data_IF_142582780007
#
_entry.id   IF_142582780007
#
_cell.length_a   1.000
_cell.length_b   1.000
_cell.length_c   1.000
_cell.angle_alpha   90.00
_cell.angle_beta   90.00
_cell.angle_gamma   90.00
#
_symmetry.space_group_name_H-M   'P 1'
#
loop_
_entity.id
_entity.type
_entity.pdbx_description
1 polymer ?
#
# COMPACT_ATOMS: atom_id res chain seq x y z
N UNK A 1 -74.88 -4.50 -54.82
CA UNK A 1 -73.88 -5.58 -54.15
C UNK A 1 -72.80 -5.15 -54.96
N UNK A 2 -72.43 -3.99 -54.78
CA UNK A 2 -70.93 -3.74 -55.17
C UNK A 2 -69.25 -3.97 -54.59
N UNK A 3 -69.95 -4.58 -53.19
CA UNK A 3 -69.01 -5.16 -52.00
C UNK A 3 -68.57 -6.41 -52.14
N UNK A 4 -69.01 -7.04 -52.81
CA UNK A 4 -68.59 -8.90 -52.52
C UNK A 4 -67.84 -8.92 -53.55
N UNK A 5 -67.45 -8.10 -54.69
CA UNK A 5 -66.59 -8.98 -55.96
C UNK A 5 -65.26 -8.72 -55.61
N UNK A 6 -65.42 -6.57 -54.82
CA UNK A 6 -63.83 -5.99 -54.25
C UNK A 6 -63.30 -6.71 -53.64
N UNK A 7 -64.03 -7.34 -52.43
CA UNK A 7 -63.65 -8.23 -51.05
C UNK A 7 -62.79 -9.47 -51.70
N UNK A 8 -63.79 -10.33 -52.01
CA UNK A 8 -62.93 -11.58 -53.23
C UNK A 8 -62.22 -11.60 -53.39
N UNK A 9 -61.78 -10.54 -54.49
CA UNK A 9 -60.28 -10.15 -55.28
C UNK A 9 -59.50 -9.66 -54.13
N UNK A 10 -59.64 -9.00 -53.17
CA UNK A 10 -58.73 -8.18 -52.14
C UNK A 10 -58.00 -10.05 -51.96
N UNK A 11 -58.78 -10.63 -50.88
CA UNK A 11 -58.66 -11.92 -50.26
C UNK A 11 -57.87 -12.81 -50.95
N UNK A 12 -58.49 -13.03 -52.16
CA UNK A 12 -57.43 -14.08 -52.92
C UNK A 12 -55.67 -13.55 -53.52
N UNK A 13 -56.23 -12.23 -53.75
CA UNK A 13 -54.60 -11.97 -54.11
C UNK A 13 -53.59 -11.98 -52.72
N UNK A 14 -54.12 -11.56 -51.47
CA UNK A 14 -53.35 -11.42 -49.99
C UNK A 14 -52.82 -13.58 -49.94
N UNK A 15 -53.79 -13.80 -50.08
CA UNK A 15 -53.33 -15.62 -49.84
C UNK A 15 -52.48 -16.04 -51.24
N UNK A 16 -52.40 -15.51 -52.23
CA UNK A 16 -51.06 -15.91 -53.13
C UNK A 16 -50.09 -15.08 -52.87
N UNK A 17 -50.17 -14.11 -52.56
CA UNK A 17 -48.75 -13.31 -51.92
C UNK A 17 -47.88 -14.05 -50.31
N UNK A 18 -48.52 -14.51 -49.49
CA UNK A 18 -48.56 -14.69 -48.40
C UNK A 18 -47.74 -16.55 -48.72
N UNK A 19 -48.44 -17.17 -49.43
CA UNK A 19 -47.87 -18.39 -49.87
C UNK A 19 -46.98 -18.80 -50.80
N UNK A 20 -46.21 -18.06 -51.44
CA UNK A 20 -45.27 -17.37 -51.97
C UNK A 20 -44.02 -17.44 -51.32
N UNK A 21 -43.83 -17.03 -50.09
CA UNK A 21 -42.34 -16.53 -49.64
C UNK A 21 -42.07 -17.62 -48.25
N UNK A 22 -42.23 -18.79 -48.38
CA UNK A 22 -41.62 -19.82 -47.02
C UNK A 22 -40.55 -20.81 -47.88
N UNK A 23 -39.04 -20.35 -48.23
CA UNK A 23 -38.09 -20.64 -47.97
C UNK A 23 -37.91 -21.30 -46.70
N UNK A 24 -37.93 -23.12 -47.20
CA UNK A 24 -37.90 -23.38 -45.62
C UNK A 24 -36.36 -23.02 -45.02
N UNK A 25 -36.39 -22.02 -44.33
CA UNK A 25 -35.38 -21.13 -43.29
C UNK A 25 -35.23 -22.69 -42.11
N UNK A 26 -34.32 -23.74 -42.37
CA UNK A 26 -33.64 -24.61 -41.54
C UNK A 26 -33.14 -23.96 -40.63
N UNK A 27 -33.61 -24.05 -39.40
CA UNK A 27 -33.81 -23.38 -38.00
C UNK A 27 -32.45 -23.96 -37.80
N UNK A 28 -31.55 -23.03 -37.64
CA UNK A 28 -30.53 -23.04 -37.05
C UNK A 28 -30.65 -23.65 -35.83
N UNK A 29 -30.23 -25.22 -34.76
CA UNK A 29 -30.92 -24.87 -33.59
C UNK A 29 -29.66 -24.30 -32.67
N UNK A 30 -30.09 -23.44 -31.50
CA UNK A 30 -29.24 -22.84 -30.88
C UNK A 30 -27.84 -23.30 -30.35
N UNK A 31 -26.90 -22.14 -30.96
CA UNK A 31 -25.89 -22.57 -30.44
C UNK A 31 -25.40 -22.94 -29.17
N UNK A 32 -25.47 -24.59 -28.93
CA UNK A 32 -25.42 -25.31 -27.75
C UNK A 32 -24.20 -24.67 -27.01
N UNK A 33 -24.15 -24.77 -25.93
CA UNK A 33 -23.29 -24.32 -24.37
C UNK A 33 -22.09 -25.00 -24.41
N UNK A 34 -21.13 -24.57 -25.52
CA UNK A 34 -20.16 -25.84 -25.68
C UNK A 34 -19.16 -24.93 -23.70
N UNK A 35 -19.35 -26.09 -23.05
CA UNK A 35 -18.60 -25.26 -22.56
C UNK A 35 -16.42 -25.64 -22.39
N UNK A 36 -16.33 -24.60 -22.55
CA UNK A 36 -14.64 -24.68 -23.02
C UNK A 36 -13.95 -25.37 -21.99
N UNK A 37 -12.79 -25.71 -22.61
CA UNK A 37 -12.22 -27.08 -21.64
C UNK A 37 -10.53 -25.91 -21.24
N UNK A 38 -10.26 -26.24 -19.80
CA UNK A 38 -9.07 -25.62 -19.37
C UNK A 38 -7.95 -26.72 -19.68
N UNK A 39 -6.83 -26.10 -19.41
CA UNK A 39 -5.76 -26.96 -20.05
C UNK A 39 -5.79 -27.95 -18.52
N UNK A 40 -6.15 -27.71 -17.15
CA UNK A 40 -6.34 -28.57 -15.85
C UNK A 40 -7.19 -29.43 -16.41
N UNK A 41 -8.57 -29.14 -16.27
CA UNK A 41 -9.77 -30.47 -16.86
C UNK A 41 -9.04 -30.89 -18.02
N UNK A 42 -8.11 -30.70 -19.45
CA UNK A 42 -7.71 -31.19 -20.01
C UNK A 42 -6.82 -32.16 -19.85
N UNK A 43 -5.89 -32.35 -18.73
CA UNK A 43 -4.94 -33.34 -17.82
C UNK A 43 -5.86 -34.25 -16.99
N UNK A 44 -6.40 -33.58 -16.27
CA UNK A 44 -7.16 -34.33 -15.47
C UNK A 44 -8.19 -35.60 -15.95
N UNK A 45 -9.01 -34.84 -17.16
CA UNK A 45 -10.53 -35.92 -17.41
C UNK A 45 -9.83 -36.75 -18.33
N UNK A 46 -8.87 -36.63 -18.92
CA UNK A 46 -7.86 -37.58 -20.16
C UNK A 46 -8.74 -36.67 -21.47
N UNK A 47 -8.80 -35.84 -21.38
CA UNK A 47 -10.05 -35.36 -22.70
C UNK A 47 -9.23 -35.37 -23.95
N UNK A 48 -10.08 -36.41 -25.06
CA UNK A 48 -9.66 -36.42 -26.48
C UNK A 48 -9.92 -35.89 -27.30
N UNK A 49 -9.30 -34.94 -27.35
CA UNK A 49 -9.50 -33.47 -28.59
C UNK A 49 -10.24 -34.40 -30.11
N UNK A 50 -9.64 -35.05 -30.67
CA UNK A 50 -9.93 -36.14 -31.68
C UNK A 50 -11.53 -35.87 -31.89
N UNK A 51 -12.47 -36.34 -30.49
CA UNK A 51 -13.99 -36.32 -30.30
C UNK A 51 -14.73 -34.96 -30.57
N UNK A 52 -14.34 -33.84 -30.67
CA UNK A 52 -14.53 -32.41 -30.72
C UNK A 52 -14.95 -32.79 -32.66
N UNK A 53 -15.70 -31.71 -32.47
CA UNK A 53 -16.52 -30.79 -33.90
C UNK A 53 -15.39 -30.16 -34.32
N UNK A 54 -15.46 -29.63 -35.52
CA UNK A 54 -14.79 -28.52 -36.22
C UNK A 54 -14.92 -27.34 -35.54
N UNK A 55 -16.90 -26.80 -35.47
CA UNK A 55 -16.76 -26.09 -34.96
C UNK A 55 -16.20 -25.37 -32.78
N UNK A 56 -16.55 -26.37 -32.29
CA UNK A 56 -16.12 -26.44 -31.39
C UNK A 56 -14.49 -26.35 -30.79
N UNK A 57 -13.63 -27.10 -31.77
CA UNK A 57 -12.58 -26.68 -31.70
C UNK A 57 -11.83 -25.78 -32.13
N UNK A 58 -12.58 -24.32 -33.34
CA UNK A 58 -12.58 -23.35 -33.50
C UNK A 58 -12.38 -22.43 -32.08
N UNK A 59 -13.82 -22.93 -31.80
CA UNK A 59 -14.36 -21.82 -30.64
C UNK A 59 -13.18 -21.36 -29.87
N UNK A 60 -12.51 -23.13 -29.00
CA UNK A 60 -11.80 -23.53 -28.10
C UNK A 60 -10.49 -22.69 -28.46
N UNK A 61 -10.18 -22.74 -29.86
CA UNK A 61 -8.46 -22.27 -30.48
C UNK A 61 -8.80 -20.91 -30.43
N UNK A 62 -10.17 -20.07 -30.68
CA UNK A 62 -10.20 -18.42 -30.34
C UNK A 62 -10.56 -18.20 -29.26
N UNK A 63 -10.81 -19.43 -27.95
CA UNK A 63 -10.80 -18.62 -26.83
C UNK A 63 -9.23 -18.15 -26.01
N UNK A 64 -7.98 -19.53 -26.41
CA UNK A 64 -6.81 -19.23 -26.08
C UNK A 64 -6.17 -18.60 -26.98
N UNK A 65 -6.72 -17.22 -28.07
CA UNK A 65 -6.31 -16.49 -28.93
C UNK A 65 -5.11 -16.91 -29.74
N UNK A 66 -5.37 -18.32 -30.24
CA UNK A 66 -4.52 -18.70 -31.08
C UNK A 66 -5.22 -19.14 -32.60
N UNK A 67 -4.47 -19.15 -33.71
CA UNK A 67 -4.74 -18.90 -35.31
C UNK A 67 -5.86 -19.79 -35.12
N UNK A 68 -6.83 -19.33 -35.81
CA UNK A 68 -8.21 -20.30 -36.20
C UNK A 68 -7.94 -21.20 -37.57
N UNK A 69 -7.03 -20.90 -38.47
CA UNK A 69 -7.04 -21.24 -39.60
C UNK A 69 -6.87 -22.57 -39.47
N UNK A 70 -6.53 -23.57 -40.75
CA UNK A 70 -6.31 -24.79 -41.05
C UNK A 70 -7.10 -26.35 -40.84
N UNK A 71 -6.97 -27.34 -41.11
CA UNK A 71 -7.92 -28.33 -40.93
C UNK A 71 -7.85 -29.01 -39.47
N UNK A 72 -8.89 -29.88 -39.22
CA UNK A 72 -8.79 -30.07 -38.03
C UNK A 72 -7.96 -30.83 -36.70
N UNK A 73 -6.94 -31.38 -37.94
CA UNK A 73 -5.36 -32.21 -37.15
C UNK A 73 -4.76 -31.06 -36.41
N UNK A 74 -4.81 -30.10 -37.42
CA UNK A 74 -3.32 -28.67 -37.40
C UNK A 74 -4.24 -28.20 -36.09
N UNK A 75 -5.61 -27.56 -35.73
CA UNK A 75 -6.11 -27.22 -34.78
C UNK A 75 -5.71 -28.11 -33.27
N UNK A 76 -5.84 -29.46 -33.72
CA UNK A 76 -5.67 -30.02 -32.05
C UNK A 76 -4.00 -30.15 -32.27
N UNK A 77 -3.64 -30.12 -33.10
CA UNK A 77 -1.91 -30.47 -32.65
C UNK A 77 -1.79 -28.70 -31.73
N UNK A 78 -2.40 -27.53 -32.25
CA UNK A 78 -1.89 -26.04 -31.76
C UNK A 78 -2.57 -26.21 -30.16
N UNK A 79 -3.81 -27.05 -29.76
CA UNK A 79 -4.34 -27.21 -28.38
C UNK A 79 -3.57 -27.58 -27.73
N UNK A 80 -3.32 -28.89 -28.06
CA UNK A 80 -2.30 -29.54 -27.61
C UNK A 80 -1.00 -29.18 -27.20
N UNK A 81 0.04 -28.68 -28.14
CA UNK A 81 1.22 -27.89 -28.17
C UNK A 81 1.03 -26.64 -26.86
N UNK A 82 -0.36 -25.81 -27.50
CA UNK A 82 -0.72 -24.62 -26.49
C UNK A 82 -0.42 -25.45 -24.67
N UNK A 83 -0.98 -26.06 -24.51
CA UNK A 83 -1.47 -26.75 -23.06
C UNK A 83 -0.75 -27.55 -22.61
N UNK A 84 0.46 -27.85 -23.13
CA UNK A 84 1.48 -28.43 -23.06
C UNK A 84 2.85 -27.61 -22.29
N UNK A 85 2.76 -26.38 -23.35
CA UNK A 85 3.46 -24.92 -22.80
C UNK A 85 3.04 -24.59 -21.74
N UNK A 86 1.54 -24.36 -21.83
CA UNK A 86 0.63 -24.02 -19.99
C UNK A 86 1.46 -24.14 -19.05
N UNK A 87 1.58 -26.40 -19.09
CA UNK A 87 1.59 -26.89 -17.63
C UNK A 87 2.86 -26.83 -17.69
N UNK A 88 4.10 -26.55 -18.27
CA UNK A 88 5.63 -26.83 -18.08
C UNK A 88 5.72 -25.24 -17.53
N UNK A 89 5.10 -23.93 -18.21
CA UNK A 89 5.20 -22.88 -17.64
C UNK A 89 4.91 -22.56 -16.19
N UNK A 90 3.65 -22.85 -15.87
CA UNK A 90 2.96 -23.63 -14.23
C UNK A 90 4.05 -24.15 -13.54
N UNK A 91 5.15 -24.72 -14.22
CA UNK A 91 5.35 -26.15 -13.01
C UNK A 91 7.05 -25.24 -12.90
N UNK A 92 7.33 -24.37 -13.92
CA UNK A 92 8.85 -23.42 -13.84
C UNK A 92 8.10 -22.09 -13.11
N UNK A 93 6.44 -21.03 -12.77
CA UNK A 93 6.59 -20.63 -12.12
C UNK A 93 6.42 -20.91 -10.78
N UNK A 94 6.18 -22.42 -10.24
CA UNK A 94 5.75 -22.98 -9.03
C UNK A 94 7.23 -22.77 -8.29
N UNK A 95 7.93 -23.23 -9.29
CA UNK A 95 9.44 -23.45 -8.86
C UNK A 95 10.13 -22.01 -8.70
N UNK A 96 9.94 -21.45 -9.16
CA UNK A 96 10.36 -19.72 -9.62
C UNK A 96 10.29 -18.95 -8.34
N UNK A 97 8.50 -19.01 -8.05
CA UNK A 97 8.26 -18.39 -6.52
C UNK A 97 8.78 -18.72 -5.57
N UNK A 98 8.68 -19.80 -5.29
CA UNK A 98 9.27 -20.90 -4.14
C UNK A 98 10.97 -20.20 -4.05
N UNK A 99 11.53 -20.31 -4.88
CA UNK A 99 12.83 -19.44 -5.27
C UNK A 99 13.04 -18.08 -4.71
N UNK A 100 12.30 -17.58 -5.08
CA UNK A 100 11.75 -16.04 -4.78
C UNK A 100 11.87 -15.73 -3.41
N UNK A 101 11.29 -16.69 -2.95
CA UNK A 101 10.72 -16.43 -1.13
C UNK A 101 12.25 -17.53 -0.55
N UNK A 102 12.84 -18.16 -0.63
CA UNK A 102 14.08 -19.01 0.05
C UNK A 102 15.06 -17.81 -0.53
N UNK A 103 15.38 -16.95 -1.33
CA UNK A 103 16.09 -15.79 -1.35
C UNK A 103 15.93 -14.75 -0.63
N UNK A 104 14.98 -14.72 -0.50
CA UNK A 104 14.50 -13.31 0.23
C UNK A 104 15.06 -13.27 1.74
N UNK A 105 14.34 -14.84 2.72
CA UNK A 105 14.80 -15.36 3.60
C UNK A 105 16.59 -15.32 3.71
N UNK A 106 17.02 -15.95 2.40
CA UNK A 106 19.12 -15.94 2.64
C UNK A 106 19.37 -14.35 2.60
N UNK A 107 18.42 -13.66 2.19
CA UNK A 107 19.66 -12.20 2.06
C UNK A 107 19.10 -11.09 3.52
N UNK A 108 18.60 -11.92 4.42
CA UNK A 108 18.14 -10.83 5.30
C UNK A 108 19.19 -11.26 6.08
N UNK A 109 20.56 -11.80 6.16
CA UNK A 109 21.84 -11.30 7.02
C UNK A 109 21.30 -12.30 7.75
N UNK A 110 22.84 -12.20 8.70
CA UNK A 110 23.13 -13.21 9.93
C UNK A 110 22.70 -12.98 10.97
N UNK A 111 21.82 -11.79 11.31
CA UNK A 111 20.59 -11.91 12.60
C UNK A 111 19.25 -11.89 12.32
N UNK A 112 19.27 -13.07 11.44
CA UNK A 112 18.11 -12.96 10.84
C UNK A 112 16.86 -13.55 11.45
N UNK A 113 17.69 -15.16 12.00
CA UNK A 113 16.79 -15.49 12.61
C UNK A 113 17.36 -15.53 14.43
N UNK A 114 17.85 -14.77 14.88
CA UNK A 114 18.28 -14.19 16.14
C UNK A 114 18.85 -12.90 16.18
N UNK A 115 18.37 -11.98 16.40
CA UNK A 115 18.77 -10.62 16.36
C UNK A 115 19.62 -9.87 17.62
N UNK A 116 19.43 -10.63 18.66
CA UNK A 116 20.59 -10.62 20.01
C UNK A 116 22.15 -10.58 19.80
N UNK A 117 22.50 -11.24 18.31
CA UNK A 117 23.40 -11.28 17.47
C UNK A 117 24.18 -9.55 17.09
N UNK A 118 23.02 -8.91 16.99
CA UNK A 118 23.44 -7.20 16.40
C UNK A 118 24.13 -5.93 17.83
N UNK A 119 25.11 -5.71 17.55
CA UNK A 119 25.76 -5.00 18.80
C UNK A 119 24.79 -3.69 18.98
N UNK A 120 23.85 -3.10 17.79
CA UNK A 120 23.00 -2.31 18.13
C UNK A 120 21.12 -2.51 18.50
N UNK A 121 20.88 -1.84 19.41
CA UNK A 121 19.61 -2.15 19.85
C UNK A 121 18.67 -1.79 19.33
N UNK A 122 18.34 -0.60 18.49
CA UNK A 122 17.44 -0.34 18.10
C UNK A 122 17.78 0.47 16.48
N UNK A 123 16.61 0.66 15.65
CA UNK A 123 16.70 1.25 14.12
C UNK A 123 16.99 2.12 14.10
N UNK A 124 17.93 3.32 13.62
CA UNK A 124 18.74 4.32 13.37
C UNK A 124 17.69 5.75 12.84
N UNK A 125 16.95 5.05 12.21
CA UNK A 125 15.36 6.11 11.49
C UNK A 125 14.20 5.96 12.78
N UNK A 126 13.75 4.82 12.94
CA UNK A 126 12.60 4.54 13.45
C UNK A 126 12.83 4.25 15.16
N UNK A 127 13.87 4.22 15.32
CA UNK A 127 14.00 4.19 16.84
C UNK A 127 13.55 2.75 17.45
N UNK A 128 13.10 2.23 16.34
CA UNK A 128 12.33 0.73 16.79
C UNK A 128 13.07 -0.31 17.17
N UNK A 129 12.75 -0.65 18.76
CA UNK A 129 13.85 -1.84 19.14
C UNK A 129 13.61 -3.25 18.05
N UNK A 130 15.20 -3.60 17.60
CA UNK A 130 15.68 -4.68 16.77
C UNK A 130 14.84 -5.70 16.44
N UNK A 131 14.06 -6.69 17.98
CA UNK A 131 13.00 -7.44 18.32
C UNK A 131 11.77 -7.01 17.67
N UNK A 132 11.26 -5.79 18.02
CA UNK A 132 9.65 -5.35 17.14
C UNK A 132 9.89 -4.84 16.04
N UNK A 133 11.02 -5.11 15.06
CA UNK A 133 10.63 -4.72 13.72
C UNK A 133 10.39 -6.13 12.80
N UNK A 134 9.39 -6.33 12.38
CA UNK A 134 8.79 -7.00 11.10
C UNK A 134 10.18 -7.64 10.73
N UNK A 135 9.42 -9.40 10.60
CA UNK A 135 10.69 -10.05 10.00
C UNK A 135 10.78 -9.64 8.54
N UNK A 136 9.55 -9.19 7.67
CA UNK A 136 9.82 -9.21 6.41
C UNK A 136 10.04 -7.77 6.35
N UNK A 137 10.74 -6.60 6.99
CA UNK A 137 11.24 -5.21 7.08
C UNK A 137 12.75 -5.78 8.03
N UNK A 138 13.20 -6.67 8.52
CA UNK A 138 14.80 -6.84 9.28
C UNK A 138 15.65 -7.28 7.94
N UNK A 139 16.49 -6.84 7.85
CA UNK A 139 17.89 -6.67 7.48
C UNK A 139 19.31 -6.66 8.30
N UNK A 140 20.12 -7.46 8.08
CA UNK A 140 21.31 -7.42 8.83
C UNK A 140 22.89 -7.30 8.07
N UNK A 141 23.60 -6.86 8.32
CA UNK A 141 24.92 -7.67 7.98
C UNK A 141 26.01 -7.63 8.89
N UNK A 142 27.16 -8.14 8.63
CA UNK A 142 28.02 -8.20 8.90
C UNK A 142 29.23 -7.37 8.87
N UNK A 143 30.15 -6.30 9.37
CA UNK A 143 31.13 -5.89 9.05
C UNK A 143 32.31 -6.38 8.78
N UNK A 144 33.50 -5.65 8.46
CA UNK A 144 34.84 -5.87 7.94
C UNK A 144 35.69 -6.27 9.77
N UNK A 145 35.03 -5.90 10.59
CA UNK A 145 35.42 -6.24 11.73
C UNK A 145 34.26 -6.98 12.60
N UNK A 146 33.79 -8.03 12.09
CA UNK A 146 33.11 -8.39 12.52
C UNK A 146 31.63 -8.28 13.70
N UNK A 147 31.71 -7.06 13.67
CA UNK A 147 30.01 -6.65 14.15
C UNK A 147 29.16 -7.28 13.26
N UNK A 148 27.96 -7.57 13.78
CA UNK A 148 26.69 -7.73 13.25
C UNK A 148 25.41 -6.43 13.63
N UNK A 149 25.23 -5.72 12.73
CA UNK A 149 24.20 -4.17 12.70
C UNK A 149 22.86 -4.82 12.40
N UNK A 150 22.18 -4.60 12.91
CA UNK A 150 20.60 -5.09 12.77
C UNK A 150 19.69 -3.53 12.10
N UNK A 151 19.11 -3.64 10.95
CA UNK A 151 18.00 -2.53 10.58
C UNK A 151 16.79 -2.84 10.40
N UNK A 152 15.98 -1.87 10.48
CA UNK A 152 14.62 -2.18 9.05
C UNK A 152 15.35 -1.43 7.89
N UNK A 153 14.94 -2.58 7.05
CA UNK A 153 15.19 -2.30 5.88
C UNK A 153 14.65 -0.75 5.17
N UNK A 154 13.56 -0.54 5.09
CA UNK A 154 12.83 1.19 4.85
C UNK A 154 13.73 1.91 5.38
N UNK A 155 14.71 2.23 6.41
CA UNK A 155 15.62 3.07 6.84
C UNK A 155 16.34 2.91 6.27
N UNK A 156 17.05 1.90 6.05
CA UNK A 156 18.33 1.76 5.19
C UNK A 156 18.75 1.95 3.45
N UNK A 157 17.05 1.64 3.09
CA UNK A 157 16.97 2.04 1.35
C UNK A 157 16.95 3.70 1.21
N UNK A 158 16.25 4.34 2.37
CA UNK A 158 16.53 5.65 2.37
C UNK A 158 17.84 6.24 2.12
N UNK A 159 18.51 5.95 3.96
CA UNK A 159 19.56 6.20 3.78
C UNK A 159 20.11 6.30 2.29
N UNK A 160 20.72 4.59 1.52
CA UNK A 160 20.89 4.42 0.18
C UNK A 160 20.58 5.76 -0.84
N UNK A 161 19.07 6.03 -0.67
CA UNK A 161 18.73 7.35 -1.74
C UNK A 161 19.71 8.00 -1.10
N UNK A 162 20.09 8.63 -0.36
CA UNK A 162 21.09 10.01 -0.01
C UNK A 162 22.20 10.08 -1.36
N UNK A 163 22.31 12.10 -1.67
CA UNK A 163 23.29 11.45 -2.43
C UNK A 163 24.57 11.82 -1.12
N UNK A 164 25.49 10.84 -2.04
CA UNK A 164 26.93 10.47 -1.06
C UNK A 164 27.30 9.82 -0.90
N UNK A 165 28.46 9.35 0.08
CA UNK A 165 28.94 8.36 0.10
C UNK A 165 28.26 7.54 1.44
N UNK A 166 27.94 6.12 1.17
CA UNK A 166 26.71 5.25 1.74
C UNK A 166 27.90 5.00 2.74
N UNK A 167 27.27 5.25 3.96
CA UNK A 167 28.12 4.62 5.25
C UNK A 167 27.20 4.04 6.37
N UNK A 168 27.46 3.32 7.62
CA UNK A 168 27.11 2.90 8.50
C UNK A 168 26.60 3.57 9.41
N UNK A 169 25.25 3.86 10.30
CA UNK A 169 24.80 5.32 10.63
C UNK A 169 25.53 5.15 11.97
N UNK A 170 25.97 3.84 13.15
CA UNK A 170 26.33 3.18 13.75
C UNK A 170 28.27 4.31 13.80
N UNK A 171 28.64 3.04 12.89
CA UNK A 171 30.17 3.52 13.06
C UNK A 171 30.69 3.80 11.79
N UNK A 172 30.00 5.19 11.14
CA UNK A 172 30.13 5.98 9.87
C UNK A 172 31.42 4.86 8.93
N UNK A 173 31.45 4.02 8.51
CA UNK A 173 32.62 3.16 8.05
C UNK A 173 31.68 2.91 6.59
N UNK A 174 32.13 2.74 5.80
CA UNK A 174 31.77 2.75 4.39
C UNK A 174 31.22 1.64 4.15
N UNK A 175 29.69 1.60 3.66
CA UNK A 175 29.46 0.34 3.48
C UNK A 175 29.93 -0.17 2.25
N UNK A 176 30.10 -1.51 2.29
CA UNK A 176 30.63 -2.66 1.00
C UNK A 176 29.48 -2.51 -0.05
N UNK A 177 29.55 -2.75 -1.60
CA UNK A 177 28.55 -2.96 -2.70
C UNK A 177 28.33 -3.71 -2.61
N UNK A 178 28.57 -5.01 -2.17
CA UNK A 178 28.02 -6.35 -1.54
C UNK A 178 26.48 -5.95 -1.10
N UNK A 179 26.76 -5.49 0.31
CA UNK A 179 25.44 -5.32 1.15
C UNK A 179 24.74 -4.43 0.58
N UNK A 180 25.17 -3.08 -0.15
CA UNK A 180 23.93 -2.20 -1.38
C UNK A 180 23.22 -3.23 -1.77
N UNK A 181 23.78 -4.03 -2.91
CA UNK A 181 23.02 -5.03 -3.68
C UNK A 181 22.12 -5.55 -2.99
N UNK A 182 22.68 -6.48 -1.82
CA UNK A 182 21.77 -7.38 -1.06
C UNK A 182 20.74 -6.42 -0.35
N UNK A 183 20.80 -5.23 -0.16
CA UNK A 183 19.25 -4.50 0.48
C UNK A 183 18.67 -4.03 -0.49
N UNK A 184 19.21 -3.44 -1.85
CA UNK A 184 18.15 -3.08 -2.81
C UNK A 184 17.29 -4.74 -3.39
N UNK A 185 17.94 -5.83 -3.94
CA UNK A 185 17.30 -6.93 -4.36
C UNK A 185 16.53 -7.34 -2.96
N UNK A 186 16.76 -7.38 -1.87
CA UNK A 186 15.62 -7.56 -1.21
C UNK A 186 14.80 -6.25 -0.88
N UNK A 187 15.06 -5.40 -0.71
CA UNK A 187 13.47 -4.50 -0.87
C UNK A 187 12.61 -4.46 -2.12
N UNK A 188 13.70 -4.98 -3.65
CA UNK A 188 12.46 -5.12 -4.60
C UNK A 188 11.58 -6.36 -4.60
N UNK A 189 12.58 -7.12 -4.42
CA UNK A 189 11.67 -9.26 -3.61
C UNK A 189 10.50 -9.06 -3.07
N UNK A 190 10.51 -8.25 -1.59
CA UNK A 190 9.67 -7.70 -0.72
C UNK A 190 8.49 -7.33 -0.92
N UNK A 191 8.62 -6.48 -1.90
CA UNK A 191 7.30 -5.72 -2.69
C UNK A 191 6.70 -6.44 -3.77
N UNK A 192 7.47 -7.59 -4.37
CA UNK A 192 6.37 -8.86 -5.28
C UNK A 192 6.33 -9.49 -3.85
N UNK A 193 6.73 -10.41 -2.92
CA UNK A 193 6.46 -11.27 -2.45
C UNK A 193 5.13 -10.96 -1.51
N UNK A 194 5.10 -9.55 -0.72
CA UNK A 194 4.27 -9.21 0.18
C UNK A 194 3.69 -7.98 -0.06
N UNK A 195 2.96 -7.98 -1.24
CA UNK A 195 1.94 -7.28 -1.78
C UNK A 195 1.45 -6.01 -0.58
N UNK A 196 1.35 -6.16 0.89
CA UNK A 196 0.78 -5.18 1.86
C UNK A 196 1.63 -4.25 2.02
N UNK A 197 3.29 -4.39 1.82
CA UNK A 197 3.85 -3.08 2.01
C UNK A 197 4.68 -2.81 0.71
N UNK A 198 3.78 -2.51 -0.04
CA UNK A 198 3.75 -1.42 -1.15
C UNK A 198 3.63 -0.19 -1.20
N UNK A 199 4.76 0.12 -0.24
CA UNK A 199 5.33 1.96 -0.41
C UNK A 199 4.96 2.50 -1.82
N UNK A 200 4.59 3.86 -1.88
CA UNK A 200 4.15 4.38 -3.11
C UNK A 200 5.59 4.37 -3.63
N UNK A 201 6.53 4.76 -2.73
CA UNK A 201 8.31 5.22 -2.96
C UNK A 201 8.65 4.12 -4.03
N UNK A 202 8.09 3.25 -4.12
CA UNK A 202 8.88 2.06 -5.23
C UNK A 202 8.77 2.31 -6.62
N UNK A 203 8.00 3.32 -7.00
CA UNK A 203 7.64 3.99 -8.24
C UNK A 203 8.63 4.79 -8.51
N UNK A 204 9.29 5.59 -7.91
CA UNK A 204 10.55 6.09 -7.68
C UNK A 204 12.15 5.67 -8.17
N UNK A 205 12.68 4.24 -7.81
CA UNK A 205 14.01 3.67 -7.65
C UNK A 205 13.29 3.08 -8.71
N UNK A 206 12.37 2.54 -10.18
CA UNK A 206 12.33 2.53 -11.09
C UNK A 206 12.52 3.57 -12.32
N UNK A 207 12.70 4.96 -11.84
CA UNK A 207 12.94 6.17 -12.39
C UNK A 207 14.48 6.12 -13.15
N UNK A 208 15.50 5.50 -12.34
CA UNK A 208 16.49 5.20 -12.50
C UNK A 208 17.11 3.85 -13.88
N UNK A 209 15.69 2.98 -14.04
CA UNK A 209 15.45 2.29 -15.58
C UNK A 209 15.37 2.95 -16.89
N UNK A 210 16.35 4.31 -17.51
CA UNK A 210 15.81 4.24 -18.73
C UNK A 210 15.83 3.07 -19.88
N UNK A 211 14.23 2.72 -20.25
CA UNK A 211 14.14 1.73 -20.54
C UNK A 211 14.93 1.43 -21.75
N UNK A 212 15.44 0.61 -22.24
CA UNK A 212 16.28 -0.10 -23.53
C UNK A 212 15.55 -0.14 -24.95
N UNK A 213 15.76 0.57 -25.33
CA UNK A 213 14.91 0.91 -26.79
C UNK A 213 15.38 -0.67 -27.45
N UNK A 214 14.07 -1.63 -27.35
CA UNK A 214 14.83 -2.62 -28.17
C UNK A 214 15.10 -2.74 -29.47
N UNK A 215 16.48 -2.95 -30.33
CA UNK A 215 16.56 -3.55 -31.41
C UNK A 215 17.81 -4.57 -31.28
N UNK A 216 16.83 -6.00 -31.39
CA UNK A 216 17.62 -6.90 -32.10
C UNK A 216 18.58 -7.82 -31.05
N UNK A 217 17.99 -9.23 -31.29
CA UNK A 217 18.06 -10.46 -30.07
C UNK A 217 19.78 -10.37 -30.70
N UNK A 218 21.05 -11.06 -29.77
CA UNK A 218 21.57 -11.86 -30.13
C UNK A 218 21.77 -12.92 -28.63
N UNK A 219 21.59 -14.13 -28.55
CA UNK A 219 21.44 -14.59 -27.06
C UNK A 219 23.18 -14.82 -26.96
N UNK A 220 23.78 -14.69 -25.78
CA UNK A 220 24.94 -15.24 -25.06
C UNK A 220 24.45 -14.80 -23.56
N UNK A 221 25.64 -15.19 -22.58
CA UNK A 221 24.95 -15.99 -21.42
C UNK A 221 25.76 -14.68 -19.97
N UNK A 222 25.10 -15.34 -19.22
CA UNK A 222 25.55 -14.50 -17.15
C UNK A 222 25.31 -13.15 -17.82
N UNK A 223 24.66 -12.36 -17.04
CA UNK A 223 24.74 -10.84 -16.93
C UNK A 223 25.26 -10.28 -15.71
N UNK A 224 26.30 -10.67 -15.34
CA UNK A 224 27.56 -9.58 -14.65
C UNK A 224 27.03 -8.22 -15.47
N UNK A 225 26.10 -7.37 -14.57
CA UNK A 225 25.78 -5.94 -14.96
C UNK A 225 26.76 -4.81 -14.55
N UNK A 226 27.51 -4.55 -14.87
CA UNK A 226 28.67 -4.08 -15.16
C UNK A 226 28.51 -2.65 -15.72
N UNK A 227 27.47 -1.65 -14.95
CA UNK A 227 27.60 -0.44 -14.72
C UNK A 227 26.59 0.84 -13.91
N UNK A 228 27.48 1.33 -12.89
CA UNK A 228 27.75 2.74 -13.25
C UNK A 228 28.62 3.57 -12.29
N UNK A 229 29.99 3.21 -12.38
CA UNK A 229 30.90 3.50 -11.83
C UNK A 229 31.87 4.37 -12.57
N UNK A 230 31.70 4.44 -14.03
CA UNK A 230 32.79 5.16 -14.52
C UNK A 230 31.99 7.45 -14.90
N UNK A 231 31.15 7.45 -14.61
CA UNK A 231 30.15 8.27 -14.32
C UNK A 231 30.70 9.56 -12.79
N UNK A 232 31.17 8.68 -12.19
CA UNK A 232 31.21 9.22 -10.95
C UNK A 232 32.84 9.64 -10.65
N UNK A 233 33.60 9.15 -11.61
CA UNK A 233 35.08 9.43 -11.72
C UNK A 233 34.92 10.72 -12.28
N UNK A 234 34.92 11.23 -13.00
CA UNK A 234 35.17 12.51 -14.23
C UNK A 234 34.53 13.63 -13.35
N UNK A 235 33.62 13.34 -12.60
CA UNK A 235 33.17 14.96 -12.01
C UNK A 235 34.16 15.45 -10.32
N UNK A 236 35.05 14.45 -10.53
CA UNK A 236 35.92 15.21 -9.17
C UNK A 236 37.51 15.49 -9.22
N UNK A 237 37.44 16.23 -10.54
CA UNK A 237 38.87 16.93 -10.84
C UNK A 237 38.62 18.17 -11.07
N UNK A 238 37.49 18.69 -11.02
CA UNK A 238 37.01 20.50 -11.49
C UNK A 238 36.96 21.47 -9.65
N UNK A 239 37.64 22.19 -9.53
CA UNK A 239 37.54 23.39 -8.59
C UNK A 239 38.08 23.02 -7.26
N UNK A 240 39.38 23.24 -7.26
CA UNK A 240 39.96 24.39 -6.02
C UNK A 240 39.57 25.94 -5.70
N UNK A 241 39.93 26.46 -5.44
CA UNK A 241 40.22 27.77 -5.01
C UNK A 241 38.57 28.86 -5.23
N UNK A 242 38.00 29.04 -4.42
CA UNK A 242 38.56 30.59 -3.64
C UNK A 242 37.77 31.20 -2.52
N UNK A 243 38.37 31.28 -1.40
CA UNK A 243 38.24 32.07 -0.06
C UNK A 243 37.64 33.42 -0.15
N UNK A 244 36.95 34.32 0.07
CA UNK A 244 36.66 35.71 0.64
C UNK A 244 36.03 35.49 1.73
N UNK A 245 35.83 36.68 2.55
CA UNK A 245 35.38 37.02 4.17
C UNK A 245 35.13 38.49 4.29
N UNK A 246 34.14 38.68 5.24
CA UNK A 246 33.89 40.20 6.32
C UNK A 246 32.82 41.08 5.54
N UNK A 247 32.11 42.22 6.42
CA UNK A 247 31.85 41.91 7.46
C UNK A 247 30.42 42.00 8.17
N UNK A 248 30.50 42.35 9.59
CA UNK A 248 28.98 42.93 10.27
C UNK A 248 28.76 44.23 9.99
N UNK A 249 27.76 45.04 10.29
CA UNK A 249 27.54 46.32 11.41
C UNK A 249 26.73 46.40 11.95
N UNK A 250 26.58 47.18 13.07
CA UNK A 250 25.37 47.49 14.35
C UNK A 250 25.11 48.86 13.97
N UNK A 251 23.73 48.85 14.39
CA UNK A 251 22.98 50.35 14.91
C UNK A 251 21.65 49.57 15.98
N UNK A 252 22.01 50.79 16.76
CA UNK A 252 21.14 50.24 17.97
C UNK A 252 19.96 51.92 18.28
N UNK A 253 19.12 51.31 18.34
CA UNK A 253 17.86 52.49 18.82
C UNK A 253 17.17 51.83 19.66
N UNK A 254 16.64 51.95 21.14
CA UNK A 254 15.44 52.56 22.06
C UNK A 254 14.32 51.56 21.92
N UNK A 255 14.16 51.43 23.03
CA UNK A 255 13.15 50.50 23.60
C UNK A 255 11.89 51.60 24.11
N UNK A 256 10.63 50.72 23.40
CA UNK A 256 9.07 50.93 24.10
C UNK A 256 8.70 50.10 24.50
N UNK A 257 8.52 49.53 25.74
CA UNK A 257 8.18 48.08 26.11
C UNK A 257 6.69 47.63 25.39
N UNK A 258 7.14 46.90 24.43
CA UNK A 258 6.31 45.34 23.98
C UNK A 258 5.83 44.64 24.26
N UNK A 259 5.33 43.74 25.77
CA UNK A 259 5.22 42.70 25.89
C UNK A 259 4.91 41.77 24.60
N UNK A 260 6.03 40.90 24.26
CA UNK A 260 6.23 40.54 23.16
C UNK A 260 5.93 38.98 23.87
N UNK A 261 4.82 38.42 22.73
CA UNK A 261 4.08 36.88 22.91
C UNK A 261 5.56 35.58 22.47
N UNK A 262 5.67 34.96 23.32
CA UNK A 262 6.14 33.67 23.60
C UNK A 262 6.33 33.09 22.06
N UNK A 263 7.46 32.87 21.52
CA UNK A 263 7.84 31.67 20.41
C UNK A 263 6.43 31.15 20.39
N UNK A 264 6.17 30.13 21.49
CA UNK A 264 5.09 29.31 21.14
C UNK A 264 3.91 29.50 20.91
N UNK A 265 3.40 30.66 20.69
CA UNK A 265 2.14 31.59 20.07
C UNK A 265 2.34 31.18 18.81
N UNK A 266 3.60 32.02 17.76
CA UNK A 266 3.91 32.07 16.94
C UNK A 266 3.76 31.09 15.94
N UNK A 267 4.39 29.32 16.70
CA UNK A 267 4.23 27.90 15.67
C UNK A 267 2.54 27.62 16.19
N UNK A 268 1.80 28.04 16.54
CA UNK A 268 0.20 27.81 16.81
C UNK A 268 -0.27 28.43 16.00
N UNK A 269 0.08 29.11 15.34
CA UNK A 269 -0.56 30.23 14.19
C UNK A 269 -0.39 29.79 12.55
N UNK A 270 1.38 28.99 12.66
CA UNK A 270 0.66 28.30 11.28
C UNK A 270 0.08 26.73 11.29
N UNK A 271 0.23 26.23 11.99
CA UNK A 271 -0.44 24.96 12.26
C UNK A 271 -1.91 24.95 12.40
N UNK A 272 -2.27 26.36 12.43
CA UNK A 272 -3.92 26.74 12.20
C UNK A 272 -4.84 26.06 11.46
N UNK A 273 -4.57 26.36 10.69
CA UNK A 273 -5.20 26.36 9.17
C UNK A 273 -6.14 24.67 8.53
N UNK A 274 -5.02 24.25 8.25
CA UNK A 274 -4.79 22.57 7.48
C UNK A 274 -5.42 21.82 8.76
N UNK A 275 -5.03 21.52 9.72
CA UNK A 275 -4.92 21.23 10.80
C UNK A 275 -6.31 20.91 11.47
N UNK A 276 -6.76 22.26 12.02
CA UNK A 276 -8.22 22.37 12.67
C UNK A 276 -9.57 22.57 11.61
N UNK A 277 -8.88 22.45 10.41
CA UNK A 277 -10.10 22.50 9.57
C UNK A 277 -9.63 21.69 8.56
N UNK A 278 -10.01 19.99 8.76
CA UNK A 278 -10.05 18.94 7.89
C UNK A 278 -11.41 19.86 6.39
N UNK A 279 -10.54 19.15 5.45
CA UNK A 279 -11.71 19.45 3.85
C UNK A 279 -12.39 18.07 3.97
N UNK A 280 -13.94 18.86 3.84
CA UNK A 280 -15.01 17.79 3.76
C UNK A 280 -14.96 16.92 2.68
N UNK A 281 -14.90 15.74 2.62
CA UNK A 281 -15.37 14.55 1.64
C UNK A 281 -16.50 14.67 1.24
N UNK A 282 -17.71 14.92 1.86
CA UNK A 282 -19.23 15.09 1.78
C UNK A 282 -20.06 16.18 1.85
N UNK A 283 -21.03 16.66 0.86
CA UNK A 283 -22.00 17.36 1.69
C UNK A 283 -22.55 16.97 2.56
N UNK A 284 -22.52 18.09 4.12
CA UNK A 284 -23.11 18.20 5.28
C UNK A 284 -24.40 18.04 5.55
N UNK A 285 -24.86 17.07 6.00
CA UNK A 285 -26.35 17.35 6.72
C UNK A 285 -25.90 18.20 7.84
N UNK A 286 -27.36 18.07 8.41
CA UNK A 286 -27.04 18.96 9.88
C UNK A 286 -26.04 18.68 10.96
N UNK A 287 -26.42 17.34 11.36
CA UNK A 287 -26.15 16.48 12.03
C UNK A 287 -24.67 16.29 11.79
N UNK A 288 -24.11 15.45 10.60
CA UNK A 288 -22.64 15.91 10.27
C UNK A 288 -22.36 17.54 10.48
N UNK A 289 -22.78 18.44 10.28
CA UNK A 289 -21.92 19.84 10.29
C UNK A 289 -22.34 20.21 12.09
N UNK A 290 -22.93 19.87 13.09
CA UNK A 290 -23.09 19.74 14.30
C UNK A 290 -21.75 18.79 14.89
N UNK A 291 -21.24 17.52 14.28
CA UNK A 291 -20.35 16.72 13.97
C UNK A 291 -19.02 17.66 14.32
N UNK A 292 -19.26 18.54 12.71
CA UNK A 292 -17.94 19.03 12.13
C UNK A 292 -17.43 19.83 13.43
N UNK A 293 -18.37 20.89 13.84
CA UNK A 293 -18.62 22.05 15.01
C UNK A 293 -17.62 21.81 15.79
N UNK A 294 -18.32 20.58 16.36
CA UNK A 294 -18.10 20.15 18.09
C UNK A 294 -16.36 20.01 17.90
N UNK A 295 -15.81 18.78 16.76
CA UNK A 295 -14.44 18.69 16.37
C UNK A 295 -13.43 19.52 16.51
N UNK A 296 -14.23 20.98 15.80
CA UNK A 296 -13.28 22.03 15.22
C UNK A 296 -12.94 22.99 16.46
N UNK A 297 -14.19 22.79 17.56
CA UNK A 297 -14.25 23.65 18.85
C UNK A 297 -13.25 22.94 19.93
N UNK A 298 -13.17 21.76 19.83
CA UNK A 298 -12.63 20.06 20.67
C UNK A 298 -10.81 21.11 20.08
N UNK A 299 -10.66 21.07 18.90
CA UNK A 299 -9.43 21.26 18.55
C UNK A 299 -8.35 22.36 18.90
N UNK A 300 -9.74 23.61 18.61
CA UNK A 300 -8.78 25.01 19.77
C UNK A 300 -8.64 24.75 20.99
N UNK A 301 -8.79 24.08 21.69
CA UNK A 301 -8.49 23.55 23.22
C UNK A 301 -7.08 23.33 22.77
N UNK A 302 -6.60 23.84 23.98
CA UNK A 302 -4.87 22.82 24.43
C UNK A 302 -5.01 21.38 24.19
N UNK A 303 -4.15 21.09 24.14
CA UNK A 303 -3.74 19.24 23.82
C UNK A 303 -4.14 18.71 24.89
N UNK A 304 -3.81 19.03 26.38
CA UNK A 304 -4.35 18.00 27.46
C UNK A 304 -5.46 18.51 27.34
N UNK A 305 -6.45 19.24 27.46
CA UNK A 305 -8.01 19.01 27.42
C UNK A 305 -8.55 18.45 26.43
N UNK A 306 -8.26 18.74 25.04
CA UNK A 306 -8.39 17.83 24.02
C UNK A 306 -8.12 16.39 24.27
N UNK A 307 -7.04 15.76 24.75
CA UNK A 307 -6.89 14.54 26.04
C UNK A 307 -8.11 13.48 26.39
N UNK A 308 -8.29 14.86 27.26
CA UNK A 308 -8.92 14.46 28.95
C UNK A 308 -10.74 14.38 28.00
N UNK A 309 -10.98 15.03 27.10
CA UNK A 309 -12.63 14.85 26.64
C UNK A 309 -12.61 14.13 25.80
N UNK A 310 -11.55 13.64 25.40
CA UNK A 310 -11.16 12.31 24.02
C UNK A 310 -11.68 11.42 24.92
N UNK A 311 -11.09 11.12 26.24
CA UNK A 311 -11.19 9.82 27.07
C UNK A 311 -12.47 9.95 27.92
N UNK A 312 -12.64 10.87 28.14
CA UNK A 312 -14.44 11.05 28.59
C UNK A 312 -15.20 10.75 27.42
N UNK A 313 -15.42 11.00 26.61
CA UNK A 313 -16.08 10.68 24.91
C UNK A 313 -16.27 9.28 25.22
N UNK A 314 -14.50 8.58 25.13
CA UNK A 314 -15.02 6.99 24.92
C UNK A 314 -15.60 6.34 26.19
N UNK A 315 -15.38 7.26 27.40
CA UNK A 315 -16.05 6.56 28.46
C UNK A 315 -17.74 6.53 28.44
N UNK A 316 -18.11 7.45 27.74
CA UNK A 316 -19.39 7.76 27.50
C UNK A 316 -19.95 7.09 26.90
N UNK A 317 -18.87 6.26 25.44
CA UNK A 317 -19.53 5.24 24.78
C UNK A 317 -19.42 3.53 25.33
N UNK A 318 -18.92 3.65 26.51
CA UNK A 318 -19.08 2.51 27.29
C UNK A 318 -17.99 1.70 27.79
N UNK A 319 -16.88 2.56 27.69
CA UNK A 319 -15.40 1.72 28.45
C UNK A 319 -15.00 2.74 29.25
N UNK A 320 -14.30 1.88 30.16
CA UNK A 320 -13.72 2.76 31.01
C UNK A 320 -12.28 3.12 31.13
N UNK A 321 -11.75 4.00 30.48
CA UNK A 321 -10.41 4.60 30.45
C UNK A 321 -9.76 5.59 31.20
N UNK A 322 -8.26 5.59 30.66
CA UNK A 322 -7.70 6.65 31.52
C UNK A 322 -6.66 7.51 30.58
N UNK A 323 -6.88 8.49 30.05
CA UNK A 323 -5.89 9.00 29.61
C UNK A 323 -3.72 9.68 29.66
N UNK A 324 -3.86 9.08 30.79
CA UNK A 324 -2.56 8.46 31.12
C UNK A 324 -1.79 7.26 29.79
N UNK A 325 -2.79 6.83 29.49
CA UNK A 325 -2.99 5.68 28.74
C UNK A 325 -1.94 6.23 27.27
N UNK A 326 -2.96 8.00 26.53
CA UNK A 326 -1.94 8.45 25.94
C UNK A 326 -1.18 9.07 26.32
N UNK A 327 -1.82 10.21 26.95
CA UNK A 327 -0.30 10.98 27.30
C UNK A 327 0.74 10.82 27.95
N UNK A 328 1.00 9.94 28.86
CA UNK A 328 1.99 9.39 28.90
C UNK A 328 3.63 8.44 28.50
N UNK A 329 2.72 8.28 26.89
CA UNK A 329 3.57 7.79 26.18
C UNK A 329 5.13 8.46 25.70
N UNK A 330 6.14 7.66 25.38
CA UNK A 330 7.61 8.39 24.69
C UNK A 330 7.44 8.59 23.66
N UNK A 331 8.07 9.15 22.56
CA UNK A 331 8.01 9.59 21.09
C UNK A 331 8.13 8.44 20.61
N UNK A 332 8.72 7.31 20.53
CA UNK A 332 8.87 6.49 19.31
C UNK A 332 7.37 5.64 19.80
N UNK A 333 6.86 5.64 20.82
CA UNK A 333 6.05 4.71 21.52
C UNK A 333 4.46 5.38 20.72
N UNK A 334 4.75 7.02 20.14
CA UNK A 334 3.63 7.92 19.46
C UNK A 334 3.54 7.44 18.28
N UNK A 335 4.56 6.76 17.51
CA UNK A 335 5.17 6.43 15.89
C UNK A 335 4.55 5.16 16.07
N UNK A 336 4.76 4.28 16.60
CA UNK A 336 4.31 3.08 16.83
C UNK A 336 2.53 2.99 16.51
N UNK A 337 2.15 3.46 17.75
CA UNK A 337 0.34 4.28 17.82
C UNK A 337 0.11 4.80 16.51
N UNK A 338 0.42 5.25 15.72
CA UNK A 338 0.13 5.86 14.60
C UNK A 338 0.43 5.20 13.43
N UNK A 339 1.46 4.24 13.75
CA UNK A 339 1.14 2.86 12.44
C UNK A 339 0.26 1.99 12.80
N UNK A 340 0.04 1.34 14.19
CA UNK A 340 -1.30 0.79 14.55
C UNK A 340 -2.44 0.79 14.21
N UNK A 341 -3.08 2.18 14.55
CA UNK A 341 -3.82 3.03 14.14
C UNK A 341 -3.96 2.78 12.98
N UNK A 342 -3.06 3.02 11.87
CA UNK A 342 -3.16 2.89 10.58
C UNK A 342 -3.32 1.36 9.69
N UNK A 343 -2.97 0.64 10.40
CA UNK A 343 -2.86 -1.09 9.85
C UNK A 343 -4.29 -1.35 10.69
N UNK A 344 -4.84 -1.17 11.68
CA UNK A 344 -5.89 -1.81 12.21
C UNK A 344 -6.80 -1.15 11.24
N UNK A 345 -7.32 0.64 10.67
CA UNK A 345 -7.93 0.77 10.38
C UNK A 345 -7.97 0.17 8.64
N UNK A 346 -6.99 0.43 7.76
CA UNK A 346 -6.53 -0.37 6.17
C UNK A 346 -6.93 -1.61 6.16
N UNK A 347 -6.19 -2.59 7.39
CA UNK A 347 -6.11 -3.96 6.70
C UNK A 347 -6.78 -4.99 7.89
N UNK A 348 -6.42 -4.89 9.57
CA UNK A 348 -6.18 -5.63 9.94
C UNK A 348 -7.65 -5.87 10.64
N UNK A 349 -8.38 -4.91 10.61
CA UNK A 349 -10.16 -4.09 11.27
C UNK A 349 -11.15 -5.09 10.68
N UNK A 350 -10.14 -5.10 8.87
CA UNK A 350 -11.72 -6.38 8.15
C UNK A 350 -12.66 -5.58 7.90
N UNK A 351 -12.82 -3.69 8.14
CA UNK A 351 -13.55 -2.94 7.81
C UNK A 351 -14.27 -2.89 6.16
N UNK A 352 -15.22 -2.88 5.97
CA UNK A 352 -15.37 -2.76 4.75
C UNK A 352 -15.31 -1.33 4.28
N UNK A 353 -15.43 -0.75 3.29
CA UNK A 353 -15.75 1.00 2.59
C UNK A 353 -17.09 1.43 3.34
N UNK A 354 -17.80 0.75 3.33
CA UNK A 354 -19.36 1.49 3.76
C UNK A 354 -19.16 1.38 5.21
N UNK A 355 -18.97 0.37 5.75
CA UNK A 355 -18.44 1.31 6.87
C UNK A 355 -17.23 1.99 7.35
N UNK A 356 -16.40 2.24 7.07
CA UNK A 356 -15.48 3.09 7.38
C UNK A 356 -16.11 4.12 7.08
N UNK A 357 -17.16 4.50 6.13
CA UNK A 357 -17.90 5.77 5.66
C UNK A 357 -18.27 6.39 6.85
N UNK A 358 -19.37 5.29 7.80
CA UNK A 358 -19.95 5.56 8.70
C UNK A 358 -19.54 5.73 9.42
N UNK A 359 -18.39 5.15 9.97
CA UNK A 359 -17.80 5.39 11.45
C UNK A 359 -16.99 6.72 11.13
N UNK A 360 -16.09 6.87 9.89
CA UNK A 360 -15.70 8.83 9.68
C UNK A 360 -15.98 9.04 8.51
N UNK A 361 -17.37 9.68 8.01
CA UNK A 361 -18.03 10.56 6.78
C UNK A 361 -17.69 11.68 6.69
N UNK A 362 -17.03 12.70 7.65
CA UNK A 362 -16.58 13.84 7.32
C UNK A 362 -15.13 13.63 6.42
N UNK A 363 -13.89 12.78 6.77
CA UNK A 363 -12.63 12.38 6.63
C UNK A 363 -11.72 11.35 6.48
N UNK A 364 -10.94 10.95 5.87
CA UNK A 364 -10.50 9.54 6.02
C UNK A 364 -9.11 10.17 7.43
N UNK A 365 -9.28 9.01 8.20
CA UNK A 365 -8.71 9.48 9.06
C UNK A 365 -6.99 9.83 9.18
N UNK A 366 -6.48 9.58 7.96
CA UNK A 366 -5.07 9.45 8.18
C UNK A 366 -4.88 10.59 7.00
N UNK A 367 -6.43 11.32 6.44
CA UNK A 367 -5.89 11.88 5.38
C UNK A 367 -5.55 13.34 5.39
N UNK A 368 -4.23 13.81 5.06
CA UNK A 368 -3.77 15.20 5.73
C UNK A 368 -3.17 15.76 6.53
N UNK A 369 -2.79 14.48 6.97
CA UNK A 369 -2.01 14.08 7.97
C UNK A 369 -0.21 14.38 7.90
N UNK A 370 0.13 15.48 7.83
CA UNK A 370 1.79 16.08 7.64
C UNK A 370 1.78 15.73 6.46
N UNK A 371 1.22 16.09 4.81
CA UNK A 371 2.13 16.12 3.68
C UNK A 371 3.41 16.36 3.89
N UNK A 372 4.53 16.20 3.84
CA UNK A 372 5.69 16.42 3.92
C UNK A 372 6.46 17.53 5.06
N UNK A 373 6.38 16.95 5.92
CA UNK A 373 7.66 18.15 6.90
C UNK A 373 9.00 16.85 7.21
N UNK A 374 9.88 17.27 7.06
CA UNK A 374 11.40 16.70 6.62
C UNK A 374 11.94 16.25 8.56
N UNK A 375 11.22 17.03 9.06
CA UNK A 375 11.39 16.87 10.34
C UNK A 375 10.43 17.27 11.89
N UNK A 376 9.61 15.82 12.16
CA UNK A 376 8.53 15.74 12.65
C UNK A 376 9.06 15.23 14.20
N UNK A 377 8.72 16.40 14.45
CA UNK A 377 8.98 16.48 16.32
C UNK A 377 8.00 15.67 17.13
N UNK A 378 8.56 15.46 18.49
CA UNK A 378 7.42 14.80 19.12
C UNK A 378 6.03 15.44 19.45
N UNK A 379 6.46 16.44 19.45
CA UNK A 379 4.51 17.41 19.59
C UNK A 379 3.54 16.60 17.96
N UNK A 380 4.25 16.84 16.72
CA UNK A 380 3.95 16.63 15.98
C UNK A 380 3.25 15.20 15.66
N UNK A 381 4.24 14.18 16.45
CA UNK A 381 3.55 12.81 16.37
C UNK A 381 2.49 12.58 17.30
N UNK A 382 2.35 13.72 18.38
CA UNK A 382 1.34 13.26 19.18
C UNK A 382 -0.19 14.15 19.07
N UNK A 383 0.24 15.13 18.33
CA UNK A 383 -0.93 16.18 17.95
C UNK A 383 -1.53 15.02 16.69
N UNK A 384 -0.58 14.17 15.64
CA UNK A 384 -1.30 13.06 14.76
C UNK A 384 -2.09 12.11 14.87
N UNK A 385 -1.72 12.02 16.14
CA UNK A 385 -2.36 10.38 16.62
C UNK A 385 -3.10 10.54 17.28
N UNK A 386 -3.71 11.67 17.80
CA UNK A 386 -5.06 12.71 18.94
C UNK A 386 -6.11 13.43 17.69
N UNK A 387 -5.18 13.67 16.23
CA UNK A 387 -6.07 14.11 15.38
C UNK A 387 -6.98 12.66 14.62
N UNK A 388 -6.28 11.29 14.69
CA UNK A 388 -6.82 10.28 13.93
C UNK A 388 -7.96 9.55 14.95
N UNK A 389 -7.51 9.88 16.21
CA UNK A 389 -8.27 9.27 17.34
C UNK A 389 -9.79 9.84 16.97
N UNK A 390 -9.56 10.82 17.32
CA UNK A 390 -10.79 12.12 17.27
C UNK A 390 -11.34 12.04 15.99
N UNK A 391 -10.93 11.89 14.83
CA UNK A 391 -11.60 11.54 13.76
C UNK A 391 -12.83 10.41 14.04
N UNK A 392 -11.71 9.21 14.21
CA UNK A 392 -12.56 8.34 14.50
C UNK A 392 -13.40 7.60 15.93
N UNK A 393 -13.32 8.32 16.71
CA UNK A 393 -14.39 8.59 17.70
C UNK A 393 -15.38 9.73 17.66
N UNK A 394 -14.96 10.72 17.00
CA UNK A 394 -16.10 11.86 17.08
C UNK A 394 -17.09 11.84 15.89
N UNK A 395 -16.20 11.40 14.94
CA UNK A 395 -17.04 11.24 13.98
C UNK A 395 -17.93 10.16 13.03
N UNK A 396 -18.40 9.15 13.43
CA UNK A 396 -19.54 8.48 13.43
C UNK A 396 -20.92 9.42 13.21
N UNK A 397 -21.64 8.03 12.01
CA UNK A 397 -22.82 8.91 11.64
C UNK A 397 -24.20 8.36 12.99
N UNK A 398 -23.45 7.78 13.61
CA UNK A 398 -24.42 6.84 14.70
C UNK A 398 -23.73 7.01 15.98
N UNK A 399 -24.21 6.20 17.00
CA UNK A 399 -24.18 5.97 18.69
C UNK A 399 -22.13 4.56 18.30
N UNK A 400 -23.18 3.61 17.55
CA UNK A 400 -23.05 2.26 17.49
C UNK A 400 -21.51 2.28 16.82
N UNK A 401 -20.81 3.18 15.59
CA UNK A 401 -20.10 3.31 14.53
C UNK A 401 -19.17 4.20 15.21
N UNK A 402 -19.59 5.04 16.39
CA UNK A 402 -18.69 5.96 17.34
C UNK A 402 -17.88 5.01 17.94
N UNK A 403 -18.83 4.14 18.95
CA UNK A 403 -18.35 2.77 19.52
C UNK A 403 -17.37 2.08 19.15
N UNK A 404 -17.59 1.65 17.70
CA UNK A 404 -16.68 0.72 16.52
C UNK A 404 -15.24 1.48 16.36
N UNK A 405 -15.44 2.39 16.27
CA UNK A 405 -14.54 3.61 16.03
C UNK A 405 -13.69 3.90 17.13
N UNK A 406 -13.87 3.44 18.59
CA UNK A 406 -13.61 3.80 19.83
C UNK A 406 -13.00 2.18 20.46
N UNK A 407 -13.30 1.38 19.89
CA UNK A 407 -13.36 -0.16 19.83
C UNK A 407 -11.36 -0.27 19.35
N UNK A 408 -11.92 0.03 17.95
CA UNK A 408 -10.28 0.36 16.92
C UNK A 408 -8.99 0.92 17.82
N UNK A 409 -9.42 2.11 17.93
CA UNK A 409 -8.35 2.94 19.16
C UNK A 409 -8.20 2.42 20.29
N UNK A 410 -8.81 1.40 20.83
CA UNK A 410 -8.70 1.22 22.16
C UNK A 410 -7.68 0.09 21.84
N UNK A 411 -8.04 -0.77 20.93
CA UNK A 411 -7.15 -2.05 20.69
C UNK A 411 -5.47 -1.58 20.23
N UNK A 412 -5.66 -0.89 19.00
CA UNK A 412 -4.42 0.64 19.07
C UNK A 412 -3.51 0.76 20.67
N UNK A 413 -4.27 1.45 21.16
CA UNK A 413 -4.00 1.53 22.44
C UNK A 413 -3.48 0.40 23.56
N UNK A 414 -3.85 -0.51 23.45
CA UNK A 414 -3.83 -1.94 24.14
C UNK A 414 -2.29 -1.91 24.01
N UNK A 415 -1.99 -1.90 22.16
CA UNK A 415 -0.47 -2.84 22.08
C UNK A 415 0.47 -1.53 22.65
N UNK A 416 0.37 -0.31 22.60
CA UNK A 416 1.68 0.68 23.27
C UNK A 416 1.41 1.25 24.30
N UNK A 417 0.37 0.61 25.58
CA UNK A 417 -0.13 1.35 26.87
C UNK A 417 0.24 -0.44 27.52
N UNK A 418 0.80 -0.09 28.43
CA UNK A 418 0.16 -1.79 29.51
C UNK A 418 -0.63 -1.56 30.34
N UNK A 419 -1.19 0.11 30.95
CA UNK A 419 -2.27 0.39 31.53
C UNK A 419 -3.46 -0.15 30.96
N UNK A 420 -3.43 -0.11 29.28
CA UNK A 420 -4.50 0.01 28.39
C UNK A 420 -4.85 -1.70 28.50
N UNK A 421 -3.58 -2.05 28.29
CA UNK A 421 -3.49 -3.76 28.10
C UNK A 421 -3.82 -4.46 29.18
N UNK A 422 -3.26 -4.34 30.13
CA UNK A 422 -3.76 -4.78 31.74
C UNK A 422 -5.61 -4.81 31.63
N UNK A 423 -6.19 -3.44 31.39
CA UNK A 423 -7.41 -3.32 31.81
C UNK A 423 -8.47 -3.54 30.66
N UNK A 424 -7.80 -4.22 29.37
CA UNK A 424 -8.33 -4.67 28.23
C UNK A 424 -7.62 -5.42 27.45
N UNK A 425 -7.27 -6.73 27.89
CA UNK A 425 -6.61 -7.71 27.49
C UNK A 425 -7.05 -8.07 26.26
N UNK A 426 -8.06 -8.50 26.47
CA UNK A 426 -9.11 -9.18 24.67
C UNK A 426 -8.70 -8.47 23.76
N UNK A 427 -8.73 -6.95 23.76
CA UNK A 427 -8.52 -6.30 22.80
C UNK A 427 -7.26 -6.13 22.30
N UNK A 428 -6.29 -6.89 23.61
CA UNK A 428 -4.86 -6.49 22.89
C UNK A 428 -4.63 -7.99 22.25
N UNK A 429 -5.35 -9.18 22.68
CA UNK A 429 -4.97 -10.34 21.94
C UNK A 429 -6.19 -10.31 20.55
N UNK A 430 -6.89 -9.49 20.30
CA UNK A 430 -7.43 -9.61 18.86
C UNK A 430 -6.59 -8.97 17.67
N UNK A 431 -5.46 -8.38 18.41
CA UNK A 431 -4.42 -7.59 17.28
C UNK A 431 -2.76 -7.81 17.59
N UNK A 432 -3.04 -8.91 18.44
CA UNK A 432 -1.55 -9.30 18.54
C UNK A 432 -1.17 -10.62 17.89
N UNK A 433 -2.14 -11.23 16.98
CA UNK A 433 -1.59 -11.98 16.09
C UNK A 433 -1.79 -12.01 14.36
#
# INVERSE_FOLDING_TARGET
>A
MTNSLSKFIKENILENVLSKNTKKTRKTKAADDFKIVTCDEYYKNHINLKSYKLPELKMLVKHYKLPVTGNKGILIERIETHFKKMKYSIKIQKLFRGFIVRLSFKMRGPAFNDRKICVNDTDFVTLEPLDEIPFELFYSYKDAKDFVYGFNLTSIVELIKKRGKITNPYNREVMDVKHIREIITLYNIIQFVFAEHKDETYMKLNILHERPTCSHLRPHPILTNRFTLERIAESLNGQMNHIRTIPRSQSSTNILERVQPTSNNVLNSELSNNYYNPRVITPLTPELRMAYNKITEIRRKPIYVRIQELFMEIDQLGNYTNSEWFSGLQRQTYYRLYRILHDIWYYRGGLSREIKLKICPLFEPFSNIFNHQPNVTEDHLKISCLTVIENMVYSGIDEDHRKIGALHVLSALTVVSAGARETMPWLYESVAY
#
